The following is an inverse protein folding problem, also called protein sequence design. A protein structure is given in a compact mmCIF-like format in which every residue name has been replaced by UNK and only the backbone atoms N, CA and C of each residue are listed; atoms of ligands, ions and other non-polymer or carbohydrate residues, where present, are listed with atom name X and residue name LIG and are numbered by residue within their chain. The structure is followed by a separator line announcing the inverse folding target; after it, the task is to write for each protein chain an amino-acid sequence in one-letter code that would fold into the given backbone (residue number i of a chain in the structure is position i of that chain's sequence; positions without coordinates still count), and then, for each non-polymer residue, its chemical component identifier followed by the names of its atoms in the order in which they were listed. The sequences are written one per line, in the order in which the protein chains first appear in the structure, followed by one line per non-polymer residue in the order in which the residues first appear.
data_IF_803563218132
#
_entry.id   IF_803563218132
#
_cell.length_a   1.000
_cell.length_b   1.000
_cell.length_c   1.000
_cell.angle_alpha   90.00
_cell.angle_beta   90.00
_cell.angle_gamma   90.00
#
_symmetry.space_group_name_H-M   'P 1'
#
loop_
_entity.id
_entity.type
_entity.pdbx_description
1 polymer ?
#
# COMPACT_ATOMS: atom_id res chain seq x y z
N UNK A 1 -2.71 31.81 1.28
CA UNK A 1 -1.54 31.52 1.29
C UNK A 1 -1.21 30.33 0.04
N UNK A 2 -1.14 30.78 -0.73
CA UNK A 2 -0.68 29.32 -2.17
C UNK A 2 0.50 28.16 -1.68
N UNK A 3 0.00 27.36 -1.22
CA UNK A 3 0.57 25.93 -0.93
C UNK A 3 1.48 25.35 -1.89
N UNK A 4 2.90 26.30 -2.16
CA UNK A 4 3.64 25.63 -3.69
C UNK A 4 3.96 24.16 -3.42
N UNK A 5 2.63 23.42 -3.86
CA UNK A 5 2.65 21.83 -4.12
C UNK A 5 4.14 21.50 -4.95
N UNK A 6 4.94 22.40 -5.62
CA UNK A 6 5.92 22.08 -6.80
C UNK A 6 7.10 21.16 -6.13
N UNK A 7 7.84 21.41 -5.07
CA UNK A 7 8.23 20.02 -4.79
C UNK A 7 8.39 18.70 -4.43
N UNK A 8 7.55 18.21 -5.74
CA UNK A 8 7.68 16.58 -5.79
C UNK A 8 8.95 16.38 -5.80
N UNK A 9 9.52 15.39 -4.98
CA UNK A 9 11.01 14.42 -4.88
C UNK A 9 10.86 13.80 -6.14
N UNK A 10 11.39 14.16 -7.54
CA UNK A 10 11.00 13.34 -8.26
C UNK A 10 11.77 11.81 -8.21
N UNK A 11 13.27 11.55 -7.65
CA UNK A 11 13.62 10.64 -7.48
C UNK A 11 13.36 9.81 -6.00
N UNK A 12 12.61 10.53 -5.37
CA UNK A 12 11.75 9.49 -4.34
C UNK A 12 10.52 8.69 -4.96
N UNK A 13 9.33 9.82 -5.83
CA UNK A 13 9.01 9.09 -6.38
C UNK A 13 9.11 7.98 -7.41
N UNK A 14 10.05 8.11 -8.28
CA UNK A 14 11.07 6.97 -9.02
C UNK A 14 11.28 5.90 -8.04
N UNK A 15 12.27 5.83 -6.93
CA UNK A 15 11.89 4.99 -6.52
C UNK A 15 11.19 4.10 -5.57
N UNK A 16 10.09 4.98 -5.56
CA UNK A 16 8.75 3.96 -4.60
C UNK A 16 8.31 3.31 -6.03
N UNK A 17 8.26 3.45 -6.93
CA UNK A 17 7.82 3.47 -8.31
C UNK A 17 8.51 1.97 -8.73
N UNK A 18 10.20 2.05 -8.66
CA UNK A 18 10.48 0.93 -8.87
C UNK A 18 10.16 -0.18 -7.83
N UNK A 19 10.31 -0.12 -6.05
CA UNK A 19 9.89 -0.57 -5.32
C UNK A 19 8.46 -1.20 -5.68
N UNK A 20 7.43 -0.79 -5.97
CA UNK A 20 6.22 -1.56 -6.05
C UNK A 20 6.32 -2.20 -7.23
N UNK A 21 7.28 -2.12 -8.74
CA UNK A 21 7.19 -2.98 -9.58
C UNK A 21 7.76 -4.43 -9.60
N UNK A 22 9.08 -3.84 -8.21
CA UNK A 22 9.72 -5.33 -7.80
C UNK A 22 8.76 -6.04 -6.74
N UNK A 23 7.89 -5.42 -6.15
CA UNK A 23 6.72 -6.30 -5.40
C UNK A 23 5.68 -7.10 -6.72
N UNK A 24 5.11 -6.22 -7.44
CA UNK A 24 4.27 -6.71 -8.32
C UNK A 24 5.02 -7.50 -8.94
N UNK A 25 6.39 -7.78 -9.94
CA UNK A 25 7.16 -8.94 -10.37
C UNK A 25 7.57 -9.83 -9.77
N UNK A 26 7.61 -10.06 -8.30
CA UNK A 26 7.40 -11.33 -7.35
C UNK A 26 6.20 -11.83 -7.04
N UNK A 27 5.16 -11.01 -7.32
CA UNK A 27 3.47 -11.91 -7.29
C UNK A 27 3.51 -12.26 -8.39
N UNK A 28 4.55 -12.45 -9.64
CA UNK A 28 4.19 -13.50 -10.63
C UNK A 28 4.52 -14.85 -9.83
N UNK A 29 4.87 -15.06 -8.73
CA UNK A 29 5.45 -16.39 -8.28
C UNK A 29 4.24 -17.31 -7.94
N UNK A 30 2.69 -16.50 -7.57
CA UNK A 30 2.07 -17.18 -6.95
C UNK A 30 1.02 -17.71 -7.94
N UNK A 31 1.44 -17.55 -9.38
CA UNK A 31 0.96 -18.34 -10.54
C UNK A 31 1.55 -19.70 -10.67
N UNK A 32 3.26 -19.25 -10.46
CA UNK A 32 3.89 -20.52 -10.83
C UNK A 32 4.84 -20.90 -9.27
N UNK A 33 3.90 -22.01 -8.60
CA UNK A 33 4.61 -21.63 -7.49
C UNK A 33 5.59 -23.01 -6.90
N UNK A 34 5.63 -23.79 -8.38
CA UNK A 34 6.18 -24.85 -8.74
C UNK A 34 7.96 -24.67 -9.38
N UNK A 35 8.05 -23.72 -9.87
CA UNK A 35 9.31 -22.67 -10.10
C UNK A 35 10.33 -22.93 -9.53
N UNK A 36 11.54 -23.26 -10.33
CA UNK A 36 12.75 -23.64 -9.29
C UNK A 36 14.10 -22.99 -9.90
N UNK A 37 14.74 -22.51 -9.27
CA UNK A 37 16.03 -21.56 -10.75
C UNK A 37 16.36 -20.47 -10.22
N UNK A 38 17.05 -19.74 -10.75
CA UNK A 38 17.91 -18.17 -10.21
C UNK A 38 17.10 -17.15 -10.28
N UNK A 39 15.78 -17.74 -11.45
CA UNK A 39 15.02 -16.57 -11.75
C UNK A 39 13.95 -16.35 -10.58
N UNK A 40 13.18 -17.04 -10.58
CA UNK A 40 11.93 -17.07 -9.33
C UNK A 40 13.05 -16.67 -7.59
N UNK A 41 14.02 -16.90 -7.76
CA UNK A 41 15.04 -16.70 -6.66
C UNK A 41 15.37 -15.53 -6.35
N UNK A 42 15.56 -14.86 -7.61
CA UNK A 42 15.84 -13.26 -7.65
C UNK A 42 14.38 -12.37 -7.01
N UNK A 43 13.57 -13.19 -7.70
CA UNK A 43 11.72 -12.77 -7.57
C UNK A 43 11.72 -12.71 -6.45
N UNK A 44 11.95 -13.69 -5.52
CA UNK A 44 11.27 -13.39 -4.25
C UNK A 44 12.24 -12.52 -3.34
N UNK A 45 12.97 -12.34 -3.47
CA UNK A 45 14.36 -11.25 -3.16
C UNK A 45 14.14 -10.11 -3.26
N UNK A 46 13.50 -9.94 -4.81
CA UNK A 46 13.53 -8.43 -5.21
C UNK A 46 11.69 -7.73 -4.66
N UNK A 47 10.87 -9.06 -4.14
CA UNK A 47 9.66 -9.17 -3.74
C UNK A 47 9.85 -8.16 -2.31
N UNK A 48 11.10 -9.26 -1.49
CA UNK A 48 10.90 -8.80 0.03
C UNK A 48 11.83 -7.27 -0.21
N UNK A 49 12.83 -6.91 -0.93
CA UNK A 49 13.45 -6.06 -0.45
C UNK A 49 12.64 -4.35 -1.23
N UNK A 50 11.73 -5.10 -2.41
CA UNK A 50 10.78 -3.84 -3.08
C UNK A 50 9.86 -3.25 -1.54
N UNK A 51 9.23 -4.40 -0.88
CA UNK A 51 8.38 -4.15 0.06
C UNK A 51 9.09 -3.46 1.16
N UNK A 52 10.35 -3.61 1.76
CA UNK A 52 11.25 -2.33 2.63
C UNK A 52 11.54 -1.31 1.92
N UNK A 53 12.17 -1.21 1.38
CA UNK A 53 11.98 0.05 0.21
C UNK A 53 11.02 0.65 0.32
N UNK A 54 9.94 0.07 -0.17
CA UNK A 54 8.32 0.97 -0.32
C UNK A 54 8.29 1.65 0.90
N UNK A 55 8.18 0.79 2.27
CA UNK A 55 7.72 1.47 3.36
C UNK A 55 8.50 2.29 4.10
N UNK A 56 9.85 2.15 4.13
CA UNK A 56 10.72 3.16 4.12
C UNK A 56 10.92 4.21 3.94
N UNK A 57 10.83 4.46 2.24
CA UNK A 57 10.43 5.73 1.54
C UNK A 57 8.81 6.52 2.10
N UNK A 58 7.91 5.55 1.84
CA UNK A 58 6.53 6.06 2.28
C UNK A 58 6.59 6.24 3.62
N UNK A 59 7.25 5.89 5.00
CA UNK A 59 7.34 6.14 5.75
C UNK A 59 8.19 7.37 6.20
N UNK A 60 9.11 7.48 5.60
CA UNK A 60 9.97 9.00 5.44
C UNK A 60 9.04 10.29 4.98
N UNK A 61 8.15 10.07 3.69
CA UNK A 61 7.43 10.99 3.06
C UNK A 61 6.26 11.37 4.51
N UNK A 62 5.65 10.50 4.70
CA UNK A 62 4.51 10.59 6.01
C UNK A 62 5.09 11.47 7.14
N UNK A 63 6.75 10.90 7.50
CA UNK A 63 7.14 11.50 8.97
C UNK A 63 7.67 13.21 8.46
N UNK A 64 7.91 13.51 7.76
CA UNK A 64 8.64 14.85 6.83
C UNK A 64 6.88 15.55 6.40
N UNK A 65 5.86 15.55 6.18
CA UNK A 65 4.57 15.85 6.05
C UNK A 65 4.18 16.29 7.70
N UNK A 66 4.15 15.08 8.39
CA UNK A 66 3.38 15.25 9.69
C UNK A 66 4.66 16.59 10.44
N UNK A 67 6.22 16.07 10.11
CA UNK A 67 6.81 16.91 10.44
C UNK A 67 6.72 18.75 10.14
N UNK A 68 6.48 19.02 8.99
CA UNK A 68 6.52 20.25 8.51
C UNK A 68 5.14 20.80 9.01
N UNK A 69 3.70 20.09 9.42
CA UNK A 69 2.88 20.17 10.25
C UNK A 69 2.89 20.62 11.37
N UNK A 70 3.97 19.90 11.79
CA UNK A 70 4.17 19.95 13.56
C UNK A 70 4.85 21.36 13.93
N UNK A 71 5.70 21.75 13.22
CA UNK A 71 6.32 23.26 12.77
C UNK A 71 5.03 24.54 12.31
N UNK A 72 4.48 24.01 11.85
CA UNK A 72 3.26 25.87 11.76
C UNK A 72 2.70 25.95 12.44
N UNK A 73 3.10 27.10 12.84
CA UNK A 73 2.16 27.84 14.19
C UNK A 73 0.47 27.28 14.07
N UNK A 74 -0.23 27.17 13.22
CA UNK A 74 -1.55 26.42 13.61
C UNK A 74 -1.45 25.10 13.80
N UNK A 75 -0.31 24.47 14.19
CA UNK A 75 -0.44 22.93 14.71
C UNK A 75 -1.76 22.77 15.37
N UNK A 76 -2.90 21.43 15.26
CA UNK A 76 -3.61 21.20 15.77
C UNK A 76 -4.03 19.76 15.81
N UNK A 77 -4.26 19.05 16.69
CA UNK A 77 -4.55 17.56 16.43
C UNK A 77 -5.66 17.53 15.55
N UNK A 78 -6.28 18.46 15.17
CA UNK A 78 -7.43 18.26 13.72
C UNK A 78 -7.17 18.60 12.75
N UNK A 79 -5.52 18.89 12.92
CA UNK A 79 -4.87 19.55 11.02
C UNK A 79 -4.14 17.88 10.84
N UNK A 80 -3.73 17.44 11.93
CA UNK A 80 -3.08 15.74 11.52
C UNK A 80 -4.60 15.00 11.48
N UNK A 81 -5.44 14.97 11.81
CA UNK A 81 -6.73 14.28 11.88
C UNK A 81 -7.05 14.09 10.88
N UNK A 82 -7.05 15.22 9.87
CA UNK A 82 -7.49 15.62 8.66
C UNK A 82 -6.88 15.22 7.53
N UNK A 83 -5.57 15.13 7.95
CA UNK A 83 -4.53 14.65 7.20
C UNK A 83 -4.66 13.08 6.92
N UNK A 84 -5.05 12.56 7.92
CA UNK A 84 -5.16 10.88 7.95
C UNK A 84 -6.49 10.73 7.56
N UNK A 85 -7.84 11.36 7.18
CA UNK A 85 -9.18 11.10 6.96
C UNK A 85 -8.52 11.50 5.71
N UNK A 86 -8.49 12.64 4.87
CA UNK A 86 -7.70 13.04 3.36
C UNK A 86 -6.93 11.58 2.73
N UNK A 87 -6.33 11.00 3.64
CA UNK A 87 -5.31 9.58 3.05
C UNK A 87 -6.16 8.20 3.30
N UNK A 88 -7.04 8.30 4.18
CA UNK A 88 -7.98 7.08 4.58
C UNK A 88 -9.45 6.96 3.39
N UNK A 89 -9.48 8.12 3.02
CA UNK A 89 -10.29 8.21 1.44
C UNK A 89 -10.41 8.10 0.40
N UNK A 90 -8.58 8.28 0.16
CA UNK A 90 -8.01 7.83 -1.07
C UNK A 90 -7.90 6.30 -1.08
N UNK A 91 -7.21 5.32 -0.12
CA UNK A 91 -7.30 4.19 -0.52
C UNK A 91 -8.01 3.26 0.09
N UNK A 92 -8.92 3.67 0.94
CA UNK A 92 -10.16 2.74 0.93
C UNK A 92 -11.02 2.66 0.10
N UNK A 93 -11.47 3.50 -0.58
CA UNK A 93 -12.33 3.24 -1.25
C UNK A 93 -12.09 2.18 -2.52
N UNK A 94 -10.72 2.15 -2.97
CA UNK A 94 -10.09 1.49 -3.89
C UNK A 94 -10.28 0.03 -3.42
N UNK A 95 -9.44 -0.14 -2.20
CA UNK A 95 -9.45 -1.17 -1.28
C UNK A 95 -11.33 -1.59 -1.63
N UNK A 96 -12.09 -1.63 -0.99
CA UNK A 96 -13.54 -1.96 -0.77
C UNK A 96 -14.10 -2.23 -2.31
N UNK A 97 -13.82 -1.33 -3.00
CA UNK A 97 -13.94 -1.89 -4.79
C UNK A 97 -13.64 -2.87 -5.14
N UNK A 98 -11.78 -3.19 -4.72
CA UNK A 98 -11.42 -4.62 -5.12
C UNK A 98 -12.00 -5.92 -4.42
N UNK A 99 -12.02 -5.74 -3.26
CA UNK A 99 -12.56 -6.31 -2.46
C UNK A 99 -14.07 -6.95 -2.89
N UNK A 100 -15.24 -6.10 -3.45
CA UNK A 100 -16.49 -6.00 -3.57
C UNK A 100 -16.38 -6.98 -4.85
N UNK A 101 -15.41 -6.73 -5.85
CA UNK A 101 -14.74 -7.26 -6.76
C UNK A 101 -14.84 -8.63 -6.81
N UNK A 102 -13.42 -8.74 -6.15
CA UNK A 102 -13.26 -10.11 -5.74
C UNK A 102 -14.28 -11.35 -4.94
N UNK A 103 -15.04 -10.65 -4.13
CA UNK A 103 -16.08 -11.41 -3.51
C UNK A 103 -17.43 -12.18 -4.95
N UNK A 104 -17.76 -11.14 -5.65
CA UNK A 104 -18.63 -10.88 -7.19
C UNK A 104 -17.68 -12.20 -7.87
N UNK A 105 -16.54 -12.35 -8.34
CA UNK A 105 -15.91 -13.02 -9.09
C UNK A 105 -16.03 -14.49 -7.87
N UNK A 106 -15.33 -14.18 -6.56
CA UNK A 106 -15.64 -15.79 -6.03
C UNK A 106 -17.31 -16.80 -6.00
N UNK A 107 -18.40 -15.76 -5.92
CA UNK A 107 -19.50 -16.19 -6.22
C UNK A 107 -19.80 -16.63 -7.27
N UNK A 108 -19.28 -15.95 -8.55
CA UNK A 108 -19.95 -16.30 -10.01
C UNK A 108 -18.90 -17.95 -10.33
N UNK A 109 -17.32 -18.12 -9.72
CA UNK A 109 -17.32 -19.16 -9.91
C UNK A 109 -17.56 -20.31 -9.28
N UNK A 110 -18.28 -19.93 -7.89
CA UNK A 110 -18.52 -20.98 -6.59
C UNK A 110 -17.26 -21.61 -6.31
N UNK A 111 -16.58 -20.55 -5.71
CA UNK A 111 -15.66 -20.84 -5.04
C UNK A 111 -16.30 -20.14 -3.28
N UNK A 112 -15.91 -21.69 -2.36
CA UNK A 112 -16.02 -20.86 -1.03
C UNK A 112 -15.75 -19.59 -0.83
N UNK A 113 -16.46 -18.96 0.33
CA UNK A 113 -15.61 -17.46 0.81
C UNK A 113 -15.39 -18.06 1.55
N UNK A 114 -14.48 -17.23 2.61
CA UNK A 114 -13.60 -17.42 3.78
C UNK A 114 -14.84 -17.43 5.01
N UNK A 115 -15.10 -18.18 5.84
CA UNK A 115 -15.74 -17.96 7.53
C UNK A 115 -15.66 -16.15 7.76
N UNK A 116 -14.29 -16.25 7.74
CA UNK A 116 -13.98 -14.95 8.52
C UNK A 116 -13.94 -13.72 7.26
N UNK A 117 -14.87 -13.37 6.39
CA UNK A 117 -14.58 -12.59 5.59
C UNK A 117 -15.04 -11.02 6.21
N UNK A 118 -15.68 -11.11 7.06
CA UNK A 118 -16.52 -9.92 7.94
C UNK A 118 -14.45 -9.34 8.52
N UNK A 119 -13.57 -10.19 9.03
CA UNK A 119 -12.44 -9.68 9.25
C UNK A 119 -11.13 -8.51 8.05
N UNK A 120 -11.97 -9.25 6.60
CA UNK A 120 -11.48 -8.74 5.49
C UNK A 120 -11.92 -6.92 5.48
N UNK A 121 -13.30 -6.94 6.24
CA UNK A 121 -13.62 -5.33 5.87
C UNK A 121 -13.18 -4.51 6.76
N UNK A 122 -12.59 -5.36 8.32
CA UNK A 122 -12.54 -4.53 9.16
C UNK A 122 -10.33 -4.31 9.45
N UNK A 123 -10.02 -4.96 8.47
CA UNK A 123 -8.48 -5.37 7.80
C UNK A 123 -7.91 -5.86 9.28
N UNK A 124 -8.88 -7.03 9.74
CA UNK A 124 -8.32 -8.10 11.38
C UNK A 124 -7.75 -9.10 10.73
N UNK A 125 -7.84 -9.39 8.94
CA UNK A 125 -7.38 -10.39 8.63
C UNK A 125 -6.05 -10.86 9.53
N UNK A 126 -5.17 -10.51 9.49
CA UNK A 126 -3.71 -10.14 9.71
C UNK A 126 -3.65 -10.95 11.23
N UNK A 127 -4.33 -10.99 11.87
CA UNK A 127 -4.80 -10.81 13.32
C UNK A 127 -5.34 -12.04 14.24
N UNK A 128 -6.13 -12.65 12.64
CA UNK A 128 -6.70 -13.54 13.72
C UNK A 128 -5.83 -15.14 13.25
#
# INVERSE_FOLDING_TARGET
MQIDDNKRIFGLDLMRAVAILLVVCSHVLWITPTARGMIPDILRIAGLVGVEIFFVLSGFLIGRIIYRLYLSDDFSFKSVFYFWIRRWFRTLPNYYLVLIINVLIALYIGTSLPDNLWQYAFFLQNFA
#
